data_IF_335743197345
#
_entry.id   IF_335743197345
#
_cell.length_a   1.000
_cell.length_b   1.000
_cell.length_c   1.000
_cell.angle_alpha   90.00
_cell.angle_beta   90.00
_cell.angle_gamma   90.00
#
_symmetry.space_group_name_H-M   'P 1'
#
loop_
_entity.id
_entity.type
_entity.pdbx_description
1 polymer ?
#
# COMPACT_ATOMS: atom_id res chain seq x y z
N UNK A 1 27.13 20.37 -25.54
CA UNK A 1 26.12 20.24 -25.02
C UNK A 1 24.89 19.56 -25.51
N UNK A 2 24.98 18.53 -25.15
CA UNK A 2 23.73 16.85 -25.64
C UNK A 2 22.29 17.43 -25.20
N UNK A 3 21.35 18.29 -25.73
CA UNK A 3 20.31 18.47 -25.60
C UNK A 3 19.84 16.85 -25.65
N UNK A 4 19.45 16.27 -24.57
CA UNK A 4 18.43 15.11 -24.57
C UNK A 4 16.61 15.34 -25.32
N UNK A 5 16.87 14.44 -26.21
CA UNK A 5 15.61 15.14 -26.65
C UNK A 5 14.16 15.56 -25.51
N UNK A 6 13.45 16.28 -25.89
CA UNK A 6 12.06 16.76 -25.53
C UNK A 6 11.22 15.24 -25.01
N UNK A 7 11.43 14.21 -25.38
CA UNK A 7 11.03 12.58 -25.23
C UNK A 7 11.30 12.14 -23.93
N UNK A 8 12.71 12.68 -23.44
CA UNK A 8 13.26 11.71 -22.36
C UNK A 8 13.09 12.28 -21.07
N UNK A 9 12.32 11.26 -19.97
CA UNK A 9 11.62 11.62 -19.16
C UNK A 9 12.25 12.80 -18.28
N UNK A 10 11.53 13.14 -17.09
CA UNK A 10 12.43 14.59 -16.53
C UNK A 10 13.36 14.09 -15.94
N UNK A 11 13.46 13.01 -15.20
CA UNK A 11 14.34 12.66 -14.46
C UNK A 11 15.82 12.24 -15.02
N UNK A 12 15.59 11.82 -16.12
CA UNK A 12 16.87 11.68 -17.00
C UNK A 12 17.59 12.51 -17.50
N UNK A 13 16.88 13.62 -17.60
CA UNK A 13 17.62 14.96 -17.63
C UNK A 13 18.39 15.77 -16.97
N UNK A 14 19.10 16.35 -17.20
CA UNK A 14 20.67 16.97 -16.53
C UNK A 14 20.06 18.15 -15.38
N UNK A 15 18.80 18.50 -15.57
CA UNK A 15 17.88 19.56 -14.72
C UNK A 15 16.98 18.33 -13.79
N UNK A 16 16.57 17.33 -14.51
CA UNK A 16 15.87 16.63 -13.29
C UNK A 16 16.62 15.67 -12.63
N UNK A 17 17.78 15.55 -12.47
CA UNK A 17 19.20 14.36 -11.94
C UNK A 17 19.02 14.66 -10.57
N UNK A 18 18.92 16.02 -10.09
CA UNK A 18 18.74 16.57 -8.75
C UNK A 18 17.90 16.13 -8.10
N UNK A 19 16.56 15.74 -8.71
CA UNK A 19 15.43 15.32 -8.07
C UNK A 19 15.68 14.11 -7.38
N UNK A 20 16.24 13.22 -7.61
CA UNK A 20 16.33 11.58 -8.61
C UNK A 20 15.84 11.15 -7.31
N UNK A 21 17.08 11.52 -6.33
CA UNK A 21 16.94 11.03 -4.92
C UNK A 21 15.15 11.17 -4.08
N UNK A 22 14.67 12.17 -4.72
CA UNK A 22 13.58 12.53 -3.87
C UNK A 22 12.67 11.38 -4.39
N UNK A 23 12.24 11.63 -5.82
CA UNK A 23 11.36 10.55 -6.94
C UNK A 23 11.90 8.96 -6.50
N UNK A 24 13.21 8.56 -5.68
CA UNK A 24 13.56 7.06 -5.47
C UNK A 24 12.67 7.11 -4.03
N UNK A 25 12.26 8.01 -3.59
CA UNK A 25 11.55 7.53 -2.10
C UNK A 25 9.97 7.45 -2.43
N UNK A 26 9.89 7.75 -3.44
CA UNK A 26 7.90 7.29 -3.83
C UNK A 26 7.58 6.49 -4.22
N UNK A 27 7.01 5.77 -3.66
CA UNK A 27 6.60 4.30 -3.78
C UNK A 27 5.61 3.97 -4.42
N UNK A 28 5.76 3.90 -5.92
CA UNK A 28 4.75 3.84 -7.08
C UNK A 28 3.58 2.38 -7.00
N UNK A 29 3.92 1.33 -5.95
CA UNK A 29 3.41 0.49 -5.86
C UNK A 29 1.96 0.41 -5.39
N UNK A 30 1.31 1.64 -4.79
CA UNK A 30 -0.06 1.53 -4.72
C UNK A 30 -0.47 1.88 -6.03
N UNK A 31 0.05 2.32 -7.23
CA UNK A 31 -0.71 3.17 -8.38
C UNK A 31 -0.95 1.61 -9.27
N UNK A 32 -2.01 1.29 -8.80
CA UNK A 32 -2.96 0.30 -9.73
C UNK A 32 -3.76 0.13 -10.85
N UNK A 33 -4.09 1.80 -10.91
CA UNK A 33 -5.32 2.05 -12.18
C UNK A 33 -4.64 2.55 -13.41
N UNK A 34 -5.14 1.88 -14.34
CA UNK A 34 -4.40 2.00 -15.57
C UNK A 34 -4.73 3.93 -15.87
N UNK A 35 -5.83 4.46 -15.61
CA UNK A 35 -5.74 5.75 -15.71
C UNK A 35 -4.10 6.60 -15.31
N UNK A 36 -4.35 6.34 -13.61
CA UNK A 36 -3.26 6.21 -12.99
C UNK A 36 -1.59 6.35 -13.76
N UNK A 37 -1.24 5.25 -14.43
CA UNK A 37 -0.91 4.83 -14.98
C UNK A 37 -0.21 5.66 -16.12
N UNK A 38 -1.60 6.13 -17.14
CA UNK A 38 -1.53 6.71 -18.25
C UNK A 38 -1.12 8.33 -17.98
N UNK A 39 -1.49 8.91 -17.23
CA UNK A 39 -1.41 10.09 -16.33
C UNK A 39 0.62 10.03 -16.25
N UNK A 40 0.81 8.78 -15.51
CA UNK A 40 2.00 9.03 -15.25
C UNK A 40 2.96 9.02 -16.44
N UNK A 41 2.85 8.59 -17.50
CA UNK A 41 3.45 8.70 -18.75
C UNK A 41 3.15 9.59 -19.49
N UNK A 42 1.65 10.38 -19.25
CA UNK A 42 1.80 11.59 -19.92
C UNK A 42 2.51 12.92 -19.48
N UNK A 43 2.60 13.03 -18.27
CA UNK A 43 3.59 13.79 -17.36
C UNK A 43 4.75 13.35 -17.55
N UNK A 44 5.48 12.56 -18.21
CA UNK A 44 6.89 11.87 -19.08
C UNK A 44 7.89 12.41 -17.34
N UNK A 45 7.71 11.97 -16.48
CA UNK A 45 8.60 12.65 -15.18
C UNK A 45 9.54 11.42 -14.81
N UNK A 46 9.10 10.37 -14.83
CA UNK A 46 9.21 9.02 -14.56
C UNK A 46 10.52 8.10 -15.65
N UNK A 47 11.54 7.93 -15.62
CA UNK A 47 11.95 7.08 -16.77
C UNK A 47 11.16 5.50 -17.10
N UNK A 48 10.95 5.79 -18.22
CA UNK A 48 10.31 4.31 -18.96
C UNK A 48 10.47 2.99 -18.51
N UNK A 49 11.81 2.71 -17.86
CA UNK A 49 12.43 1.54 -17.30
C UNK A 49 11.56 0.72 -16.27
N UNK A 50 11.62 1.82 -15.67
CA UNK A 50 10.89 2.26 -13.99
C UNK A 50 9.14 1.50 -14.03
N UNK A 51 8.54 2.13 -14.62
CA UNK A 51 7.32 2.04 -15.21
C UNK A 51 6.81 0.52 -15.81
N UNK A 52 7.46 0.05 -16.68
CA UNK A 52 8.07 -1.16 -16.62
C UNK A 52 8.10 -2.91 -16.03
N UNK A 53 9.03 -2.25 -14.89
CA UNK A 53 9.27 -3.11 -13.90
C UNK A 53 7.98 -3.15 -12.55
N UNK A 54 7.61 -1.59 -12.82
CA UNK A 54 6.20 -1.68 -12.11
C UNK A 54 5.19 -2.53 -12.52
N UNK A 55 5.04 -2.45 -13.97
CA UNK A 55 3.77 -3.05 -14.23
C UNK A 55 4.18 -4.44 -14.25
N UNK A 56 5.39 -5.20 -14.85
CA UNK A 56 5.77 -6.36 -14.51
C UNK A 56 5.92 -6.87 -12.90
N UNK A 57 5.76 -5.94 -11.75
CA UNK A 57 5.58 -6.70 -10.66
C UNK A 57 3.99 -6.98 -10.72
N UNK A 58 3.37 -5.73 -11.33
CA UNK A 58 1.37 -6.15 -10.76
C UNK A 58 1.36 -7.56 -11.34
N UNK A 59 1.96 -7.42 -12.89
CA UNK A 59 1.60 -8.34 -13.36
C UNK A 59 1.99 -9.87 -12.78
N UNK A 60 2.97 -10.29 -12.53
CA UNK A 60 3.46 -11.35 -11.14
C UNK A 60 2.58 -11.33 -10.55
N UNK A 61 2.43 -10.35 -9.40
CA UNK A 61 1.53 -10.88 -8.22
C UNK A 61 0.33 -11.05 -9.08
N UNK A 62 -0.76 -10.43 -9.67
CA UNK A 62 -1.99 -11.53 -10.36
C UNK A 62 -1.63 -12.32 -10.75
N UNK A 63 -0.72 -12.85 -11.67
CA UNK A 63 -0.02 -14.11 -12.10
C UNK A 63 -0.40 -15.64 -10.17
N UNK A 64 0.11 -14.67 -9.50
CA UNK A 64 0.19 -15.78 -8.24
C UNK A 64 -0.89 -15.55 -7.37
N UNK A 65 -2.09 -14.89 -7.90
CA UNK A 65 -3.44 -14.73 -7.78
C UNK A 65 -3.37 -13.66 -6.19
N UNK A 66 -2.83 -12.59 -6.57
CA UNK A 66 -2.28 -11.88 -5.94
C UNK A 66 -1.13 -12.13 -4.52
N UNK A 67 -0.70 -13.13 -4.29
CA UNK A 67 -0.26 -13.36 -2.94
C UNK A 67 1.41 -12.87 -3.21
N UNK A 68 1.92 -12.61 -1.84
CA UNK A 68 2.89 -12.23 -2.21
C UNK A 68 4.15 -12.41 -1.44
N UNK A 69 3.84 -14.18 -2.04
CA UNK A 69 5.80 -14.96 -1.64
C UNK A 69 6.67 -14.45 -2.73
N UNK A 70 6.72 -14.08 -3.35
CA UNK A 70 7.62 -13.45 -4.56
C UNK A 70 8.24 -11.80 -4.36
N UNK A 71 7.31 -11.31 -3.42
CA UNK A 71 7.97 -9.68 -3.41
C UNK A 71 9.56 -10.12 -2.83
N UNK A 72 10.52 -9.60 -3.27
CA UNK A 72 11.48 -9.90 -3.45
C UNK A 72 12.55 -8.42 -2.37
N UNK A 73 11.95 -7.90 -2.47
CA UNK A 73 12.58 -6.16 -1.49
C UNK A 73 11.09 -6.13 -0.68
N UNK A 74 10.73 -6.02 0.37
CA UNK A 74 9.38 -5.31 1.19
C UNK A 74 9.55 -3.82 0.92
N UNK A 75 10.66 -3.34 1.60
CA UNK A 75 10.55 -2.16 1.73
C UNK A 75 10.94 -0.99 0.79
N UNK A 76 10.74 -1.69 -0.69
CA UNK A 76 10.74 -0.89 -1.80
C UNK A 76 9.75 -1.32 -2.14
N UNK A 77 9.08 -2.45 -2.25
CA UNK A 77 7.93 -2.91 -2.72
C UNK A 77 6.59 -2.74 -2.41
N UNK A 78 6.45 -2.46 -0.83
CA UNK A 78 5.28 -2.58 -0.07
C UNK A 78 4.49 -1.09 0.03
N UNK A 79 3.36 -1.01 -0.33
CA UNK A 79 2.55 -0.07 -0.10
C UNK A 79 2.37 0.30 1.31
N UNK A 80 2.06 1.46 1.53
CA UNK A 80 2.00 2.57 2.81
C UNK A 80 0.71 3.15 2.77
N UNK A 81 0.14 2.81 3.61
CA UNK A 81 -1.35 3.74 3.69
C UNK A 81 -1.20 3.65 5.29
N UNK A 82 -2.22 4.47 6.05
CA UNK A 82 -2.24 4.68 7.53
C UNK A 82 -3.02 6.18 8.07
N UNK A 83 -3.50 6.34 9.12
CA UNK A 83 -4.30 7.56 9.37
C UNK A 83 -3.31 8.15 10.70
N UNK A 84 -3.95 8.93 11.39
CA UNK A 84 -3.62 9.81 12.76
C UNK A 84 -4.65 9.58 13.53
N UNK A 85 -4.11 9.25 14.77
CA UNK A 85 -5.15 8.86 16.35
C UNK A 85 -5.00 10.17 16.23
N UNK A 86 -6.55 10.89 17.08
CA UNK A 86 -6.98 12.10 17.37
C UNK A 86 -7.52 11.50 18.72
N UNK A 87 -7.36 11.93 20.12
CA UNK A 87 -8.24 11.70 21.27
C UNK A 87 -9.58 10.97 20.94
N UNK A 88 -10.68 11.61 19.87
CA UNK A 88 -11.73 10.70 19.90
C UNK A 88 -11.92 11.22 18.53
N UNK A 89 -13.11 10.27 17.87
CA UNK A 89 -13.20 9.05 18.28
C UNK A 89 -11.94 7.86 18.98
N UNK A 90 -12.60 6.70 19.95
CA UNK A 90 -11.52 5.97 20.30
C UNK A 90 -11.45 4.52 19.42
N UNK A 91 -12.01 4.64 17.74
CA UNK A 91 -11.94 4.00 16.94
C UNK A 91 -11.79 4.68 15.75
N UNK A 92 -10.76 4.25 14.68
CA UNK A 92 -10.25 4.67 13.42
C UNK A 92 -9.63 4.00 13.06
N UNK A 93 -10.33 3.72 11.54
CA UNK A 93 -9.79 2.99 10.79
C UNK A 93 -9.81 2.98 8.95
N UNK A 94 -9.27 2.34 8.26
CA UNK A 94 -9.00 3.05 6.72
C UNK A 94 -8.88 1.54 5.96
N UNK A 95 -9.26 1.70 4.98
CA UNK A 95 -9.60 0.51 3.96
C UNK A 95 -8.20 0.78 2.61
N UNK A 96 -7.75 -0.67 2.64
CA UNK A 96 -6.75 -0.87 1.51
C UNK A 96 -7.28 -1.60 0.88
N UNK A 97 -7.39 -1.41 -0.96
CA UNK A 97 -7.75 -2.10 -1.67
C UNK A 97 -6.32 -2.90 -2.94
N UNK A 98 -6.28 -4.45 -2.95
CA UNK A 98 -5.04 -4.57 -3.68
C UNK A 98 -5.40 -5.99 -4.62
N UNK A 99 -5.14 -5.87 -5.86
CA UNK A 99 -5.44 -6.87 -6.98
C UNK A 99 -6.97 -7.69 -6.19
N UNK A 100 -7.93 -6.84 -5.81
CA UNK A 100 -9.13 -7.28 -6.03
C UNK A 100 -9.49 -7.97 -4.41
N UNK A 101 -8.57 -8.20 -2.87
CA UNK A 101 -8.65 -7.96 -1.82
C UNK A 101 -8.66 -6.67 -1.36
N UNK A 102 -9.45 -6.28 -0.37
CA UNK A 102 -9.79 -5.61 0.61
C UNK A 102 -9.36 -5.79 1.77
N UNK A 103 -9.05 -4.75 2.26
CA UNK A 103 -8.43 -5.08 4.24
C UNK A 103 -8.65 -3.69 4.64
N UNK A 104 -8.74 -3.96 5.88
CA UNK A 104 -9.32 -2.58 6.83
C UNK A 104 -7.80 -3.17 7.82
N UNK A 105 -6.94 -1.22 8.35
CA UNK A 105 -5.94 -1.45 9.58
C UNK A 105 -7.19 -0.74 10.29
N UNK A 106 -7.37 -1.15 11.35
CA UNK A 106 -8.13 -0.81 12.39
C UNK A 106 -7.34 -0.55 13.81
N UNK A 107 -7.69 0.47 14.39
CA UNK A 107 -7.14 0.80 16.22
C UNK A 107 -8.32 1.07 16.41
N UNK A 108 -8.42 0.34 17.92
CA UNK A 108 -9.25 0.66 18.77
C UNK A 108 -9.01 0.93 19.99
N UNK A 109 -8.80 2.55 20.68
CA UNK A 109 -8.80 2.74 22.11
C UNK A 109 -9.78 2.04 22.94
N UNK A 110 -8.75 2.38 24.12
CA UNK A 110 -9.46 1.94 25.11
C UNK A 110 -9.76 3.78 25.81
N UNK A 111 -10.74 3.75 27.20
CA UNK A 111 -10.36 4.93 28.35
C UNK A 111 -9.43 5.16 28.93
N UNK A 112 -8.58 4.19 28.99
CA UNK A 112 -6.98 3.86 29.80
C UNK A 112 -6.11 4.77 28.63
N UNK A 113 -6.69 4.95 27.37
CA UNK A 113 -5.54 5.75 26.59
C UNK A 113 -4.47 4.10 25.81
N UNK A 114 -5.36 2.52 25.79
CA UNK A 114 -4.47 2.02 25.53
C UNK A 114 -5.03 1.64 23.92
N UNK A 115 -4.12 1.09 22.77
CA UNK A 115 -4.73 0.87 21.56
C UNK A 115 -4.44 -0.08 20.89
N UNK A 116 -5.49 -0.72 20.75
CA UNK A 116 -5.34 -2.76 20.02
C UNK A 116 -5.31 -2.20 18.31
N UNK A 117 -4.27 -2.66 17.24
CA UNK A 117 -4.15 -2.26 16.20
C UNK A 117 -4.33 -3.32 15.43
N UNK A 118 -4.76 -3.43 14.32
CA UNK A 118 -4.74 -4.62 13.62
C UNK A 118 -5.07 -4.34 11.81
N UNK A 119 -5.04 -5.68 11.00
CA UNK A 119 -5.12 -5.73 9.59
C UNK A 119 -6.41 -7.09 9.94
N UNK A 120 -7.51 -6.81 9.10
CA UNK A 120 -8.58 -7.70 8.73
C UNK A 120 -9.10 -7.63 7.02
N UNK A 121 -9.23 -8.77 7.00
CA UNK A 121 -9.69 -8.95 5.00
C UNK A 121 -11.22 -8.68 4.97
N UNK A 122 -11.65 -7.80 4.89
CA UNK A 122 -13.17 -7.81 4.05
C UNK A 122 -13.50 -8.31 3.67
N UNK A 123 -14.89 -8.67 3.55
CA UNK A 123 -15.81 -9.95 3.06
C UNK A 123 -16.72 -9.33 1.32
N UNK A 124 -17.28 -9.80 0.53
CA UNK A 124 -17.48 -9.03 -0.68
C UNK A 124 -18.99 -8.76 0.44
N UNK A 125 -19.24 -7.22 -0.07
CA UNK A 125 -20.67 -6.73 0.31
C UNK A 125 -20.12 -6.69 2.14
N UNK A 126 -19.32 -6.22 2.44
CA UNK A 126 -19.43 -5.37 3.71
C UNK A 126 -19.22 -4.30 3.38
N UNK A 127 -20.18 -3.40 4.94
CA UNK A 127 -20.82 -2.40 4.58
C UNK A 127 -20.09 -1.35 4.77
N UNK A 128 -18.50 -1.86 5.08
CA UNK A 128 -17.40 -0.48 5.37
C UNK A 128 -16.91 -0.63 4.24
N UNK A 129 -17.17 -0.99 2.95
CA UNK A 129 -16.82 -0.63 1.43
C UNK A 129 -17.47 0.27 1.29
N UNK A 130 -16.98 1.12 0.26
CA UNK A 130 -17.50 2.24 -0.18
C UNK A 130 -18.31 1.45 -1.76
N UNK A 131 -19.07 2.29 -2.12
CA UNK A 131 -19.95 1.89 -3.38
C UNK A 131 -19.02 2.20 -4.76
N UNK A 132 -17.48 3.08 -4.95
CA UNK A 132 -16.62 3.43 -5.18
C UNK A 132 -15.50 1.57 -5.28
N UNK A 133 -15.42 1.11 -4.12
CA UNK A 133 -14.91 0.31 -3.72
C UNK A 133 -14.99 -1.34 -3.94
N UNK A 134 -16.86 -1.42 -4.24
CA UNK A 134 -17.29 -2.67 -5.04
C UNK A 134 -17.38 -2.27 -6.17
N UNK A 135 -18.05 -0.91 -7.03
CA UNK A 135 -18.47 -1.24 -8.35
C UNK A 135 -17.05 -0.58 -9.25
N UNK A 136 -15.94 -0.30 -8.79
CA UNK A 136 -14.89 -0.18 -9.70
C UNK A 136 -13.55 -1.32 -9.69
N UNK A 137 -13.62 -1.93 -8.49
CA UNK A 137 -12.44 -2.54 -7.93
C UNK A 137 -12.83 -4.08 -7.91
N UNK A 138 -12.75 -5.19 -8.82
CA UNK A 138 -12.70 -6.78 -8.81
C UNK A 138 -12.79 -7.25 -8.09
N UNK A 139 -13.62 -8.03 -7.20
CA UNK A 139 -13.83 -8.63 -5.59
C UNK A 139 -13.07 -9.70 -6.23
N UNK A 140 -11.68 -10.08 -5.43
CA UNK A 140 -11.31 -11.62 -5.50
C UNK A 140 -11.70 -12.20 -4.88
N UNK A 141 -12.64 -13.48 -5.62
CA UNK A 141 -12.98 -14.76 -4.97
C UNK A 141 -12.34 -16.07 -4.29
N UNK A 142 -11.20 -15.47 -4.25
CA UNK A 142 -9.91 -17.06 -3.73
C UNK A 142 -10.17 -17.21 -1.55
N UNK A 143 -10.15 -18.05 -1.93
CA UNK A 143 -10.45 -18.95 -0.37
C UNK A 143 -9.59 -17.36 0.84
N UNK A 144 -8.46 -17.86 0.29
CA UNK A 144 -7.11 -16.73 1.15
C UNK A 144 -6.22 -16.05 0.39
N UNK A 145 -5.38 -15.15 0.78
CA UNK A 145 -4.31 -14.59 0.11
C UNK A 145 -2.79 -14.51 0.98
N UNK A 146 -1.75 -15.25 0.62
CA UNK A 146 -0.74 -14.58 1.38
C UNK A 146 -0.23 -13.22 1.19
N UNK A 147 -0.01 -12.41 2.48
CA UNK A 147 0.04 -11.07 2.73
C UNK A 147 1.31 -11.20 2.96
N UNK A 148 2.59 -10.01 2.96
CA UNK A 148 3.48 -9.83 3.78
C UNK A 148 2.94 -8.32 4.18
N UNK A 149 3.00 -8.44 5.55
CA UNK A 149 3.23 -6.49 6.06
C UNK A 149 4.07 -6.85 7.21
N UNK A 150 4.00 -5.56 7.40
CA UNK A 150 4.46 -4.20 9.10
C UNK A 150 3.53 -3.41 9.41
N UNK A 151 3.11 -3.27 10.62
CA UNK A 151 2.56 -2.14 10.97
C UNK A 151 3.20 -1.43 11.86
N UNK A 152 3.20 -0.04 11.55
CA UNK A 152 3.80 0.74 12.44
C UNK A 152 3.46 1.74 13.07
N UNK A 153 3.78 1.68 14.45
CA UNK A 153 3.13 3.07 14.93
C UNK A 153 3.76 3.51 15.64
N UNK A 154 3.74 5.07 15.80
CA UNK A 154 4.59 6.05 16.03
C UNK A 154 3.77 6.98 16.97
N UNK A 155 4.42 7.04 18.48
CA UNK A 155 4.11 8.25 19.37
C UNK A 155 4.58 8.61 20.30
N UNK A 156 3.94 10.08 21.04
CA UNK A 156 4.59 10.66 21.16
C UNK A 156 4.93 10.81 23.03
N UNK A 157 5.61 10.43 23.87
CA UNK A 157 5.45 10.47 25.43
C UNK A 157 6.36 11.30 26.12
N UNK A 158 6.36 11.91 26.62
CA UNK A 158 7.36 13.18 27.52
C UNK A 158 8.03 13.97 26.19
N UNK A 159 8.05 13.65 25.03
CA UNK A 159 8.50 14.64 24.10
C UNK A 159 9.29 13.57 23.54
N UNK A 160 9.26 12.36 23.74
CA UNK A 160 10.02 11.11 23.11
C UNK A 160 9.40 10.58 21.80
N UNK A 161 9.74 10.59 21.08
CA UNK A 161 9.05 9.92 20.21
C UNK A 161 9.47 8.18 20.41
N UNK A 162 8.40 7.55 20.56
CA UNK A 162 8.51 6.12 20.68
C UNK A 162 8.06 5.40 19.18
N UNK A 163 8.35 3.77 18.97
CA UNK A 163 8.43 3.49 17.61
C UNK A 163 7.09 2.18 18.23
N UNK A 164 6.51 1.19 17.79
CA UNK A 164 6.40 0.12 18.12
C UNK A 164 6.17 -0.40 16.17
N UNK A 165 6.68 -1.43 16.09
CA UNK A 165 6.77 -2.16 15.18
C UNK A 165 6.36 -3.71 15.10
N UNK A 166 5.87 -4.39 14.57
CA UNK A 166 5.39 -6.14 14.22
C UNK A 166 6.78 -6.36 13.90
N UNK A 167 7.28 -5.73 12.70
CA UNK A 167 8.49 -6.34 11.97
C UNK A 167 7.70 -6.71 10.73
N UNK A 168 8.43 -7.30 10.00
CA UNK A 168 7.46 -7.87 8.02
C UNK A 168 7.16 -8.80 8.67
N UNK A 169 5.67 -9.31 8.75
CA UNK A 169 5.33 -10.62 8.89
C UNK A 169 4.80 -11.43 7.41
N UNK A 170 4.35 -12.52 7.55
CA UNK A 170 3.49 -13.20 6.53
C UNK A 170 2.16 -13.95 7.27
N UNK A 171 1.16 -13.62 6.73
CA UNK A 171 -0.17 -13.78 6.88
C UNK A 171 -0.81 -14.33 6.35
N UNK A 172 -1.72 -15.57 6.47
CA UNK A 172 -2.49 -16.09 5.15
C UNK A 172 -3.55 -15.56 5.72
N UNK A 173 -4.62 -14.35 4.96
CA UNK A 173 -5.31 -13.78 4.93
C UNK A 173 -7.03 -14.66 4.51
N UNK A 174 -7.69 -15.26 5.40
CA UNK A 174 -8.90 -15.95 4.81
C UNK A 174 -10.15 -15.39 5.38
N UNK A 175 -10.91 -15.70 5.13
CA UNK A 175 -12.60 -15.31 5.20
C UNK A 175 -12.85 -15.81 6.65
N UNK A 176 -12.16 -16.42 6.84
CA UNK A 176 -12.89 -17.55 8.83
C UNK A 176 -12.31 -16.81 9.84
N UNK A 177 -12.91 -16.99 10.79
CA UNK A 177 -12.37 -15.94 11.93
C UNK A 177 -10.67 -16.13 12.34
N UNK A 178 -10.34 -17.38 12.03
CA UNK A 178 -8.95 -17.57 12.71
C UNK A 178 -8.08 -16.74 11.81
N UNK A 179 -8.70 -17.18 10.34
CA UNK A 179 -7.45 -16.10 9.49
C UNK A 179 -7.65 -14.86 8.81
N UNK A 180 -9.03 -13.79 9.24
CA UNK A 180 -9.27 -12.91 8.61
C UNK A 180 -8.63 -11.61 9.25
N UNK A 181 -7.75 -12.14 10.28
CA UNK A 181 -7.19 -10.72 11.09
C UNK A 181 -6.14 -11.61 11.73
N UNK A 182 -4.88 -10.33 11.38
CA UNK A 182 -3.98 -10.11 11.97
C UNK A 182 -3.52 -10.41 13.14
N UNK A 183 -1.94 -10.98 14.13
CA UNK A 183 -1.90 -11.07 15.20
C UNK A 183 -1.90 -9.05 16.35
#
# INVERSE_FOLDING_TARGET
>A
MNNLPKFTAFLDRDDGQIYAPLFATVRLHGVLDTSDIQDMQIMNIIPQLKMIELLSQHYHALQGGGDMSMMKNFNTGSIRQGFVIDDEPLYHSEVMSLHGFHFELKAVGTREGQYTIYMQRLKPGDPILSFRQCERHTFSMRADREVRYCITVQHLVNGENQIFTTGVLTHKFGLGEKTSKSE
#
